data_IF_574475984153
#
_entry.id   IF_574475984153
#
_cell.length_a   1.000
_cell.length_b   1.000
_cell.length_c   1.000
_cell.angle_alpha   90.00
_cell.angle_beta   90.00
_cell.angle_gamma   90.00
#
_symmetry.space_group_name_H-M   'P 1'
#
loop_
_entity.id
_entity.type
_entity.pdbx_description
1 polymer ?
#
# COMPACT_ATOMS: atom_id res chain seq x y z
N UNK A 1 -22.19 -9.33 8.50
CA UNK A 1 -21.71 -10.50 7.88
C UNK A 1 -23.12 -11.29 7.40
N UNK A 2 -22.27 -12.20 6.40
CA UNK A 2 -23.06 -13.37 5.28
C UNK A 2 -23.77 -14.47 6.08
N UNK A 3 -23.28 -14.72 7.55
CA UNK A 3 -24.61 -15.74 8.24
C UNK A 3 -24.07 -17.48 7.45
N UNK A 4 -22.95 -17.54 6.90
CA UNK A 4 -22.44 -18.37 6.24
C UNK A 4 -21.22 -19.15 7.49
N UNK A 5 -21.98 -19.90 7.74
CA UNK A 5 -20.83 -20.82 8.36
C UNK A 5 -20.41 -22.35 7.78
N UNK A 6 -18.92 -22.74 8.25
CA UNK A 6 -17.85 -23.40 7.98
C UNK A 6 -18.62 -24.14 7.35
N UNK A 7 -19.85 -25.05 7.97
CA UNK A 7 -20.21 -26.52 7.51
C UNK A 7 -21.33 -26.55 6.32
N UNK A 8 -22.04 -24.79 6.22
CA UNK A 8 -22.53 -24.92 5.17
C UNK A 8 -21.71 -24.09 4.15
N UNK A 9 -20.67 -23.98 4.04
CA UNK A 9 -19.71 -23.59 3.08
C UNK A 9 -19.04 -24.60 2.66
N UNK A 10 -18.73 -25.81 3.25
CA UNK A 10 -18.15 -26.99 2.66
C UNK A 10 -18.96 -27.56 1.80
N UNK A 11 -20.41 -27.49 2.37
CA UNK A 11 -21.46 -28.58 2.14
C UNK A 11 -21.93 -27.96 0.93
N UNK A 12 -21.88 -27.06 0.49
CA UNK A 12 -22.07 -25.92 -0.77
C UNK A 12 -21.54 -25.34 -1.75
N UNK A 13 -19.75 -26.17 -1.90
CA UNK A 13 -18.92 -25.92 -2.38
C UNK A 13 -18.53 -24.41 -2.63
N UNK A 14 -18.51 -23.54 -1.35
CA UNK A 14 -18.38 -22.37 -1.56
C UNK A 14 -17.27 -21.87 -1.24
N UNK A 15 -16.77 -21.26 -2.39
CA UNK A 15 -15.22 -20.73 -1.85
C UNK A 15 -14.90 -19.35 -1.18
N UNK A 16 -13.41 -19.10 -0.74
CA UNK A 16 -13.35 -17.73 0.12
C UNK A 16 -13.76 -16.67 -0.95
N UNK A 17 -13.18 -17.02 -2.09
CA UNK A 17 -13.30 -15.77 -3.50
C UNK A 17 -15.08 -15.24 -3.22
N UNK A 18 -15.79 -16.32 -3.42
CA UNK A 18 -17.33 -16.05 -3.53
C UNK A 18 -17.71 -15.40 -2.02
N UNK A 19 -17.36 -15.77 -1.24
CA UNK A 19 -17.72 -14.85 -0.07
C UNK A 19 -16.87 -13.49 0.32
N UNK A 20 -15.94 -13.71 -0.27
CA UNK A 20 -14.88 -12.28 -0.60
C UNK A 20 -16.27 -11.14 -1.58
N UNK A 21 -16.47 -11.77 -2.54
CA UNK A 21 -17.35 -11.09 -3.60
C UNK A 21 -18.87 -10.67 -3.14
N UNK A 22 -19.14 -11.62 -2.58
CA UNK A 22 -20.79 -11.43 -1.42
C UNK A 22 -21.18 -10.31 -0.49
N UNK A 23 -19.63 -10.88 0.39
CA UNK A 23 -19.55 -9.84 1.04
C UNK A 23 -19.90 -8.04 0.81
N UNK A 24 -18.41 -8.14 -0.46
CA UNK A 24 -18.90 -6.67 -0.71
C UNK A 24 -17.53 -5.63 0.14
N UNK A 25 -16.94 -6.50 1.25
CA UNK A 25 -15.83 -6.39 2.10
C UNK A 25 -14.73 -5.92 1.71
N UNK A 26 -13.92 -4.62 0.95
CA UNK A 26 -12.54 -4.43 0.48
C UNK A 26 -11.70 -5.14 0.97
N UNK A 27 -10.59 -5.40 0.37
CA UNK A 27 -9.75 -6.45 0.67
C UNK A 27 -8.71 -5.35 1.71
N UNK A 28 -8.46 -6.25 2.61
CA UNK A 28 -8.06 -5.82 3.84
C UNK A 28 -6.16 -5.07 3.11
N UNK A 29 -5.59 -6.21 2.68
CA UNK A 29 -4.30 -5.43 1.93
C UNK A 29 -4.02 -4.38 0.85
N UNK A 30 -4.98 -4.60 -0.23
CA UNK A 30 -5.35 -3.10 -1.15
C UNK A 30 -5.48 -1.97 0.19
N UNK A 31 -6.52 -2.28 0.75
CA UNK A 31 -7.05 -1.06 1.20
C UNK A 31 -5.90 -0.42 2.56
N UNK A 32 -5.27 -1.46 3.03
CA UNK A 32 -3.82 -1.09 3.37
C UNK A 32 -2.75 -0.50 2.53
N UNK A 33 -2.33 -0.78 1.62
CA UNK A 33 -1.60 -0.55 0.61
C UNK A 33 -1.94 0.97 0.11
N UNK A 34 -3.24 1.26 -0.28
CA UNK A 34 -3.92 2.37 -0.59
C UNK A 34 -3.50 3.74 0.44
N UNK A 35 -4.11 3.52 1.58
CA UNK A 35 -4.06 3.86 3.18
C UNK A 35 -2.70 4.50 3.36
N UNK A 36 -1.33 3.71 2.86
CA UNK A 36 -0.27 4.23 3.12
C UNK A 36 0.31 5.44 1.91
N UNK A 37 -0.03 4.79 0.88
CA UNK A 37 0.83 5.42 -0.39
C UNK A 37 -0.32 6.99 0.14
N UNK A 38 -1.75 7.23 0.26
CA UNK A 38 -2.56 8.22 0.14
C UNK A 38 -1.37 9.33 1.82
N UNK A 39 -1.35 8.30 2.54
CA UNK A 39 -0.76 9.26 3.79
C UNK A 39 0.59 9.92 3.44
N UNK A 40 1.42 8.92 2.82
CA UNK A 40 2.57 9.56 2.46
C UNK A 40 2.53 10.65 1.28
N UNK A 41 1.54 10.08 0.20
CA UNK A 41 1.36 11.74 -0.61
C UNK A 41 0.92 12.87 0.37
N UNK A 42 0.01 12.61 1.19
CA UNK A 42 -0.52 13.69 1.73
C UNK A 42 1.21 14.56 2.90
N UNK A 43 1.93 13.66 3.67
CA UNK A 43 2.94 14.26 3.97
C UNK A 43 3.80 14.80 2.95
N UNK A 44 4.36 14.68 1.78
CA UNK A 44 5.24 14.86 0.96
C UNK A 44 4.22 16.45 0.45
N UNK A 45 2.84 16.58 0.63
CA UNK A 45 2.36 18.16 0.09
C UNK A 45 2.33 19.04 1.64
N UNK A 46 2.87 18.67 2.46
CA UNK A 46 2.91 19.33 3.60
C UNK A 46 3.85 19.96 3.63
N UNK A 47 4.19 21.44 3.57
CA UNK A 47 5.01 22.72 3.63
C UNK A 47 5.75 22.81 4.86
N UNK A 48 5.95 22.37 5.83
CA UNK A 48 6.48 22.09 7.53
C UNK A 48 7.71 21.21 7.55
N UNK A 49 8.11 21.45 8.00
CA UNK A 49 9.82 21.10 8.08
C UNK A 49 9.48 19.87 9.50
N UNK A 50 8.86 19.13 9.23
CA UNK A 50 8.58 17.80 10.00
C UNK A 50 9.70 16.74 9.64
N UNK A 51 10.00 16.41 10.90
CA UNK A 51 11.25 15.09 10.49
C UNK A 51 10.63 14.25 9.58
N UNK A 52 9.22 13.68 9.80
CA UNK A 52 8.33 12.74 8.49
C UNK A 52 8.71 13.37 7.20
N UNK A 53 9.00 14.36 6.66
CA UNK A 53 9.09 14.91 5.49
C UNK A 53 10.58 14.81 4.82
N UNK A 54 11.36 15.11 6.12
CA UNK A 54 12.99 15.12 6.44
C UNK A 54 13.64 13.46 5.91
N UNK A 55 13.04 12.32 6.41
CA UNK A 55 13.05 11.37 6.30
C UNK A 55 12.46 10.86 5.27
N UNK A 56 12.09 11.31 4.02
CA UNK A 56 11.34 10.66 2.82
C UNK A 56 12.19 11.08 2.03
N UNK A 57 13.23 12.16 2.30
CA UNK A 57 13.59 12.95 1.16
C UNK A 57 15.22 12.45 1.45
N UNK A 58 15.40 11.95 2.45
CA UNK A 58 16.51 11.57 3.19
C UNK A 58 17.75 10.55 2.34
N UNK A 59 18.54 10.81 1.96
CA UNK A 59 19.51 9.71 1.61
C UNK A 59 20.95 9.41 1.98
N UNK A 60 21.34 8.10 2.19
CA UNK A 60 22.33 7.82 2.96
C UNK A 60 23.78 8.61 1.78
N UNK A 61 24.18 8.94 2.58
CA UNK A 61 25.60 9.77 1.82
C UNK A 61 26.78 9.00 1.81
N UNK A 62 26.81 8.16 3.19
CA UNK A 62 28.15 7.59 3.45
C UNK A 62 27.79 5.77 2.96
N UNK A 63 27.30 5.77 2.45
CA UNK A 63 26.64 3.96 2.10
C UNK A 63 27.08 3.96 0.78
N UNK A 64 28.31 3.36 0.23
CA UNK A 64 28.15 2.53 -1.31
C UNK A 64 27.31 1.57 -1.51
N UNK A 65 26.23 1.62 -2.37
CA UNK A 65 25.70 0.71 -3.05
C UNK A 65 25.71 -0.52 -3.66
N UNK A 66 25.43 -1.87 -3.46
CA UNK A 66 26.32 -2.47 -4.22
C UNK A 66 25.14 -2.10 -6.19
N UNK A 67 26.14 -2.74 -7.28
CA UNK A 67 25.31 -2.24 -8.43
C UNK A 67 24.35 -2.98 -8.85
N UNK A 68 23.76 -2.27 -9.20
CA UNK A 68 21.90 -2.99 -9.39
C UNK A 68 21.29 -2.02 -8.92
N UNK A 69 21.52 -1.54 -7.74
CA UNK A 69 20.22 -0.89 -6.15
C UNK A 69 21.08 0.68 -6.11
N UNK A 70 19.86 1.51 -7.36
CA UNK A 70 19.78 3.01 -7.08
C UNK A 70 19.93 3.46 -5.93
N UNK A 71 20.29 4.83 -5.77
CA UNK A 71 20.36 5.64 -4.79
C UNK A 71 18.88 6.00 -4.73
N UNK A 72 17.88 5.12 -4.55
CA UNK A 72 16.29 5.75 -4.89
C UNK A 72 15.80 6.04 -3.70
N UNK A 73 15.35 7.44 -3.10
CA UNK A 73 15.02 7.68 -1.75
C UNK A 73 13.49 7.60 -1.57
N UNK A 74 12.91 7.54 -0.54
CA UNK A 74 11.04 7.16 -0.53
C UNK A 74 10.13 7.56 -1.08
N UNK A 75 10.94 9.31 -1.47
CA UNK A 75 10.13 10.39 -1.72
C UNK A 75 9.78 9.97 -3.46
N UNK A 76 10.86 9.45 -4.02
CA UNK A 76 10.78 8.67 -5.16
C UNK A 76 10.35 7.62 -5.79
N UNK A 77 9.85 6.81 -4.10
CA UNK A 77 9.28 5.21 -4.21
C UNK A 77 7.63 5.87 -4.41
N UNK A 78 7.44 6.81 -3.44
CA UNK A 78 5.77 7.00 -3.30
C UNK A 78 5.19 7.69 -4.80
N UNK A 79 6.33 8.80 -4.95
CA UNK A 79 6.04 9.33 -6.16
C UNK A 79 5.78 8.70 -7.29
N UNK A 80 6.36 7.69 -8.00
CA UNK A 80 6.16 5.95 -8.19
C UNK A 80 4.54 5.40 -8.61
N UNK A 81 4.60 5.13 -7.20
CA UNK A 81 3.38 4.09 -6.14
C UNK A 81 2.22 5.15 -6.80
N UNK A 82 1.99 6.80 -6.51
CA UNK A 82 1.06 7.67 -6.95
C UNK A 82 0.97 7.72 -8.71
N UNK A 83 2.14 7.78 -9.37
CA UNK A 83 2.12 7.60 -10.53
C UNK A 83 1.52 6.57 -11.16
N UNK A 84 1.84 5.11 -10.76
CA UNK A 84 1.00 3.95 -10.89
C UNK A 84 -0.24 4.14 -10.57
N UNK A 85 -0.86 4.15 -9.43
CA UNK A 85 -2.49 4.48 -9.32
C UNK A 85 -2.92 5.60 -10.20
N UNK A 86 -2.25 6.55 -10.91
CA UNK A 86 -3.71 7.27 -12.05
C UNK A 86 -3.71 6.64 -13.67
N UNK A 87 -2.22 5.69 -13.72
CA UNK A 87 -2.31 4.99 -14.63
C UNK A 87 -3.17 3.38 -14.75
N UNK A 88 -3.95 3.52 -13.50
CA UNK A 88 -4.45 1.86 -13.22
C UNK A 88 -6.22 2.28 -13.33
#
# INVERSE_FOLDING_TARGET
MLGVSRSTQVRDGIRSSDLRQRSKIKDAVLYAKQSKISWAGHVMRMNDNRWTRAVGDWIPRDVKRTAGRPLTRWSEFFAKSIEERYEA
#
